data_IF_490924911568
#
_entry.id   IF_490924911568
#
_cell.length_a   1.000
_cell.length_b   1.000
_cell.length_c   1.000
_cell.angle_alpha   90.00
_cell.angle_beta   90.00
_cell.angle_gamma   90.00
#
_symmetry.space_group_name_H-M   'P 1'
#
loop_
_entity.id
_entity.type
_entity.pdbx_description
1 polymer ?
#
# COMPACT_ATOMS: atom_id res chain seq x y z
N UNK A 1 -70.70 -32.99 59.81
CA UNK A 1 -69.56 -33.84 58.91
C UNK A 1 -69.58 -33.51 57.71
N UNK A 2 -68.88 -32.64 57.17
CA UNK A 2 -68.39 -31.93 55.70
C UNK A 2 -66.72 -32.80 55.24
N UNK A 3 -67.29 -33.60 54.43
CA UNK A 3 -65.76 -34.93 54.02
C UNK A 3 -65.41 -33.87 53.17
N UNK A 4 -63.77 -33.29 53.32
CA UNK A 4 -63.42 -32.67 52.00
C UNK A 4 -62.16 -33.68 51.74
N UNK A 5 -62.55 -33.83 50.41
CA UNK A 5 -61.79 -34.45 49.50
C UNK A 5 -60.80 -33.87 48.91
N UNK A 6 -60.09 -33.52 49.82
CA UNK A 6 -58.40 -33.77 48.68
C UNK A 6 -57.70 -34.09 47.33
N UNK A 7 -57.61 -33.64 46.45
CA UNK A 7 -57.51 -34.57 45.16
C UNK A 7 -55.83 -34.24 45.08
N UNK A 8 -55.67 -35.99 45.54
CA UNK A 8 -54.28 -36.09 44.72
C UNK A 8 -54.29 -35.90 43.65
N UNK A 9 -53.17 -34.98 43.06
CA UNK A 9 -53.22 -34.85 41.57
C UNK A 9 -51.85 -35.65 41.37
N UNK A 10 -52.20 -36.88 40.43
CA UNK A 10 -50.29 -37.81 40.74
C UNK A 10 -49.37 -36.62 39.44
N UNK A 11 -48.60 -36.50 40.08
CA UNK A 11 -47.28 -36.02 39.68
C UNK A 11 -46.62 -36.64 38.64
N UNK A 12 -47.42 -36.38 37.18
CA UNK A 12 -46.34 -37.43 35.64
C UNK A 12 -44.93 -37.21 35.72
N UNK A 13 -44.30 -37.83 36.65
CA UNK A 13 -42.94 -37.77 36.36
C UNK A 13 -42.31 -37.86 35.11
N UNK A 14 -41.17 -37.25 34.96
CA UNK A 14 -40.59 -37.55 33.65
C UNK A 14 -39.91 -39.10 33.16
N UNK A 15 -40.27 -39.26 32.06
CA UNK A 15 -39.62 -40.87 31.32
C UNK A 15 -37.96 -39.96 30.99
N UNK A 16 -37.72 -41.51 31.45
CA UNK A 16 -35.91 -41.80 30.35
C UNK A 16 -35.71 -41.19 29.59
N UNK A 17 -36.86 -41.32 28.88
CA UNK A 17 -36.92 -40.84 26.97
C UNK A 17 -36.77 -39.35 27.16
N UNK A 18 -37.76 -39.05 27.72
CA UNK A 18 -37.94 -37.51 27.32
C UNK A 18 -36.45 -36.75 27.86
N UNK A 19 -36.32 -37.10 28.90
CA UNK A 19 -34.48 -36.81 29.01
C UNK A 19 -33.39 -36.81 28.23
N UNK A 20 -33.42 -38.22 27.71
CA UNK A 20 -32.68 -38.30 26.50
C UNK A 20 -32.93 -37.60 25.40
N UNK A 21 -34.16 -37.29 24.91
CA UNK A 21 -35.02 -36.35 23.76
C UNK A 21 -34.22 -34.76 24.11
N UNK A 22 -34.93 -34.06 25.19
CA UNK A 22 -34.26 -33.23 25.90
C UNK A 22 -33.06 -32.69 25.65
N UNK A 23 -31.62 -34.04 26.17
CA UNK A 23 -30.26 -34.07 26.04
C UNK A 23 -30.04 -33.79 24.64
N UNK A 24 -30.65 -34.77 23.90
CA UNK A 24 -29.98 -34.67 22.05
C UNK A 24 -30.27 -33.09 21.35
N UNK A 25 -31.57 -32.95 21.53
CA UNK A 25 -31.98 -31.37 21.11
C UNK A 25 -31.14 -30.73 21.84
N UNK A 26 -30.72 -30.78 22.97
CA UNK A 26 -29.24 -29.59 23.51
C UNK A 26 -28.46 -29.25 22.80
N UNK A 27 -28.20 -30.99 23.02
CA UNK A 27 -26.59 -30.84 22.41
C UNK A 27 -26.30 -30.07 21.10
N UNK A 28 -27.38 -31.00 20.05
CA UNK A 28 -27.47 -30.14 18.87
C UNK A 28 -27.52 -28.71 18.85
N UNK A 29 -28.32 -27.60 19.62
CA UNK A 29 -28.43 -26.40 19.52
C UNK A 29 -27.35 -26.18 20.60
N UNK A 30 -26.42 -26.22 21.16
CA UNK A 30 -25.63 -26.16 21.62
C UNK A 30 -23.91 -26.09 20.50
N UNK A 31 -23.87 -27.33 19.77
CA UNK A 31 -23.29 -27.35 19.19
C UNK A 31 -23.67 -26.49 18.15
N UNK A 32 -24.89 -26.16 17.37
CA UNK A 32 -24.84 -25.05 16.44
C UNK A 32 -24.51 -23.46 16.90
N UNK A 33 -24.85 -23.34 18.03
CA UNK A 33 -24.40 -21.85 18.27
C UNK A 33 -23.30 -21.52 18.43
N UNK A 34 -22.56 -22.71 19.31
CA UNK A 34 -20.91 -23.00 19.01
C UNK A 34 -20.12 -22.82 17.64
N UNK A 35 -21.03 -23.41 16.51
CA UNK A 35 -20.02 -23.22 15.52
C UNK A 35 -20.47 -22.07 14.98
N UNK A 36 -21.52 -21.29 15.08
CA UNK A 36 -21.72 -19.97 14.32
C UNK A 36 -20.95 -18.99 15.24
N UNK A 37 -20.38 -19.34 16.47
CA UNK A 37 -19.78 -18.08 17.31
C UNK A 37 -18.52 -18.56 17.04
N UNK A 38 -18.00 -19.96 16.77
CA UNK A 38 -16.36 -19.87 15.87
C UNK A 38 -16.57 -19.11 14.53
N UNK A 39 -17.64 -19.25 13.78
CA UNK A 39 -17.46 -18.79 12.54
C UNK A 39 -17.07 -17.38 12.42
N UNK A 40 -17.99 -16.52 13.84
CA UNK A 40 -17.73 -15.50 13.81
C UNK A 40 -16.22 -14.59 14.10
N UNK A 41 -15.51 -15.29 15.57
CA UNK A 41 -14.20 -15.15 15.48
C UNK A 41 -13.53 -15.48 14.30
N UNK A 42 -13.49 -16.12 13.31
CA UNK A 42 -12.92 -16.69 12.82
C UNK A 42 -12.71 -15.80 11.32
N UNK A 43 -13.86 -15.39 11.04
CA UNK A 43 -13.86 -13.86 10.00
C UNK A 43 -13.64 -13.11 10.39
N UNK A 44 -13.00 -12.43 11.88
CA UNK A 44 -12.68 -11.54 12.05
C UNK A 44 -11.35 -11.07 12.15
N UNK A 45 -10.90 -12.60 12.86
CA UNK A 45 -8.96 -12.68 12.14
C UNK A 45 -8.79 -12.10 10.74
N UNK A 46 -9.38 -12.58 9.95
CA UNK A 46 -9.44 -12.57 8.33
C UNK A 46 -10.07 -10.89 7.47
N UNK A 47 -10.84 -10.74 8.34
CA UNK A 47 -11.11 -9.03 8.27
C UNK A 47 -10.09 -8.16 9.06
N UNK A 48 -9.11 -8.67 9.82
CA UNK A 48 -8.54 -7.54 10.19
C UNK A 48 -7.02 -7.53 9.56
N UNK A 49 -6.47 -9.24 8.48
CA UNK A 49 -5.43 -9.19 8.26
C UNK A 49 -5.71 -8.51 6.52
N UNK A 50 -6.84 -8.16 5.90
CA UNK A 50 -7.29 -7.23 4.81
C UNK A 50 -7.14 -5.95 5.27
N UNK A 51 -7.93 -5.46 6.53
CA UNK A 51 -7.78 -4.14 6.58
C UNK A 51 -6.25 -3.68 7.24
N UNK A 52 -5.35 -4.11 6.93
CA UNK A 52 -3.81 -4.27 7.33
C UNK A 52 -3.39 -4.20 6.34
N UNK A 53 -3.30 -4.85 5.11
CA UNK A 53 -2.97 -4.99 3.70
C UNK A 53 -3.54 -3.81 2.93
N UNK A 54 -5.03 -3.34 3.04
CA UNK A 54 -5.33 -2.31 2.73
C UNK A 54 -4.93 -0.54 2.68
N UNK A 55 -4.80 -0.78 4.22
CA UNK A 55 -4.31 0.11 4.86
C UNK A 55 -2.58 0.27 4.40
N UNK A 56 -1.62 -0.82 4.13
CA UNK A 56 -0.87 -0.44 4.04
C UNK A 56 -0.34 -0.29 2.22
N UNK A 57 -1.43 -0.39 1.66
CA UNK A 57 -1.38 -0.20 0.00
C UNK A 57 -1.70 1.15 0.30
N UNK A 58 -2.97 1.84 1.12
CA UNK A 58 -3.25 3.38 0.99
C UNK A 58 -2.03 4.07 1.61
N UNK A 59 -1.29 3.70 2.59
CA UNK A 59 0.05 4.37 2.92
C UNK A 59 1.03 4.40 1.99
N UNK A 60 1.06 3.62 1.02
CA UNK A 60 2.10 3.25 -0.24
C UNK A 60 1.77 4.54 -1.29
N UNK A 61 0.37 4.28 -2.10
CA UNK A 61 0.01 5.64 -2.37
C UNK A 61 -0.23 6.72 -2.35
N UNK A 62 -0.53 6.80 -1.06
CA UNK A 62 -0.13 8.23 -0.33
C UNK A 62 0.91 8.96 -0.40
N UNK A 63 1.81 8.49 0.38
CA UNK A 63 3.37 8.70 0.16
C UNK A 63 4.11 8.88 -1.59
N UNK A 64 3.62 8.07 -2.16
CA UNK A 64 3.83 8.16 -3.75
C UNK A 64 3.22 9.56 -4.15
N UNK A 65 2.11 9.29 -4.55
CA UNK A 65 1.07 10.53 -4.37
C UNK A 65 2.04 12.18 -3.69
N UNK A 66 1.95 12.00 -2.61
CA UNK A 66 2.75 13.27 -2.24
C UNK A 66 4.62 13.26 -2.62
N UNK A 67 5.23 12.56 -2.98
CA UNK A 67 6.51 12.33 -3.86
C UNK A 67 6.12 12.99 -5.23
N UNK A 68 5.37 12.31 -5.96
CA UNK A 68 5.08 12.90 -7.46
C UNK A 68 4.55 13.97 -7.35
N UNK A 69 3.54 14.77 -6.70
CA UNK A 69 3.14 16.07 -7.04
C UNK A 69 3.98 17.11 -6.25
N UNK A 70 4.97 16.40 -5.49
CA UNK A 70 6.07 17.08 -4.99
C UNK A 70 7.39 17.66 -5.46
N UNK A 71 7.23 16.89 -7.20
CA UNK A 71 8.22 16.87 -7.84
C UNK A 71 8.54 18.72 -8.60
N UNK A 72 10.10 18.68 -8.68
CA UNK A 72 10.59 20.15 -8.94
C UNK A 72 11.52 19.75 -10.51
N UNK A 73 11.24 20.35 -11.31
CA UNK A 73 11.79 20.94 -12.68
C UNK A 73 13.36 20.69 -11.81
N UNK A 74 14.50 20.32 -11.37
CA UNK A 74 15.88 20.02 -10.78
C UNK A 74 16.71 18.79 -11.15
N UNK A 75 17.64 19.30 -12.27
CA UNK A 75 18.48 18.65 -12.89
C UNK A 75 19.39 17.80 -11.74
N UNK A 76 19.59 16.96 -11.52
CA UNK A 76 20.67 16.04 -10.33
C UNK A 76 21.87 15.47 -11.21
N UNK A 77 22.79 16.20 -10.53
CA UNK A 77 24.24 15.63 -11.21
C UNK A 77 25.05 14.29 -10.16
N UNK A 78 25.14 13.48 -10.90
CA UNK A 78 25.00 12.20 -10.06
C UNK A 78 26.98 11.55 -10.63
N UNK A 79 27.60 12.47 -10.23
CA UNK A 79 29.27 12.02 -10.70
C UNK A 79 29.46 10.77 -11.58
N UNK A 80 29.65 9.98 -11.31
CA UNK A 80 30.11 8.45 -12.54
C UNK A 80 28.73 8.00 -12.98
N UNK A 81 27.86 7.85 -12.27
CA UNK A 81 26.16 7.46 -12.27
C UNK A 81 25.82 8.32 -12.95
N UNK A 82 25.99 8.12 -14.52
CA UNK A 82 25.30 9.16 -15.68
C UNK A 82 24.00 8.82 -15.99
N UNK A 83 23.56 7.16 -15.73
CA UNK A 83 22.26 6.78 -16.05
C UNK A 83 21.18 7.17 -15.20
N UNK A 84 21.34 7.67 -13.81
CA UNK A 84 20.72 8.59 -12.82
C UNK A 84 20.71 10.01 -12.98
N UNK A 85 21.36 10.53 -13.57
CA UNK A 85 21.46 12.26 -14.20
C UNK A 85 20.19 12.37 -15.13
N UNK A 86 19.53 13.31 -14.41
CA UNK A 86 18.50 14.28 -15.13
C UNK A 86 17.83 14.88 -14.21
N UNK A 87 16.29 15.44 -14.62
CA UNK A 87 15.66 15.76 -13.73
C UNK A 87 14.46 14.73 -13.84
N UNK A 88 14.22 13.68 -14.15
CA UNK A 88 13.42 12.66 -13.95
C UNK A 88 14.08 11.53 -14.79
N UNK A 89 14.68 10.80 -14.02
CA UNK A 89 15.02 9.52 -14.72
C UNK A 89 14.19 8.17 -14.57
N UNK A 90 13.78 7.57 -16.11
CA UNK A 90 13.25 6.20 -16.34
C UNK A 90 14.32 5.31 -16.57
N UNK A 91 14.41 3.86 -15.61
CA UNK A 91 16.00 3.24 -15.56
C UNK A 91 14.80 1.83 -16.08
N UNK A 92 14.45 1.04 -17.15
CA UNK A 92 13.86 0.20 -17.52
C UNK A 92 14.77 -1.08 -17.20
N UNK A 93 14.46 -1.72 -16.26
CA UNK A 93 14.88 -3.29 -16.27
C UNK A 93 15.16 -4.39 -17.57
N UNK A 94 16.71 -4.75 -17.53
CA UNK A 94 16.78 -5.78 -19.17
C UNK A 94 15.93 -7.01 -18.91
N UNK A 95 14.97 -7.40 -17.26
CA UNK A 95 14.28 -8.61 -17.30
C UNK A 95 12.80 -8.30 -17.09
N UNK A 96 12.60 -6.97 -18.14
CA UNK A 96 11.13 -6.95 -18.39
C UNK A 96 9.66 -6.45 -17.61
N UNK A 97 10.19 -6.66 -15.70
CA UNK A 97 9.15 -6.36 -15.27
C UNK A 97 9.10 -4.95 -14.41
N UNK A 98 10.33 -4.59 -13.79
CA UNK A 98 11.01 -4.16 -12.65
C UNK A 98 11.45 -2.43 -13.42
N UNK A 99 10.86 -1.55 -13.45
CA UNK A 99 10.93 0.33 -14.01
C UNK A 99 11.74 0.41 -12.51
N UNK A 100 12.50 1.29 -12.79
CA UNK A 100 13.05 2.30 -11.70
C UNK A 100 12.67 3.84 -12.16
N UNK A 101 12.37 4.44 -11.16
CA UNK A 101 12.18 5.54 -11.45
C UNK A 101 13.11 7.10 -9.92
N UNK A 102 13.81 7.99 -10.84
CA UNK A 102 14.79 9.03 -10.46
C UNK A 102 14.27 9.93 -10.25
N UNK A 103 13.75 10.63 -9.33
CA UNK A 103 13.74 12.24 -9.41
C UNK A 103 14.01 13.29 -8.34
N UNK A 104 13.90 14.95 -8.37
CA UNK A 104 14.12 15.18 -7.51
C UNK A 104 12.50 16.32 -6.92
N UNK A 105 12.95 16.53 -5.77
CA UNK A 105 11.18 16.71 -5.35
C UNK A 105 11.38 17.92 -4.00
N UNK A 106 10.48 18.48 -3.65
CA UNK A 106 10.67 19.38 -2.55
C UNK A 106 10.56 18.56 -1.24
N UNK A 107 11.38 18.91 -0.03
CA UNK A 107 11.92 18.11 0.97
C UNK A 107 10.79 18.79 2.18
N UNK A 108 10.90 18.20 3.57
CA UNK A 108 10.13 18.76 5.12
C UNK A 108 11.05 20.60 4.73
N UNK A 109 10.03 21.64 5.12
CA UNK A 109 10.00 23.29 5.01
C UNK A 109 11.38 23.19 5.90
N UNK A 110 12.49 24.23 5.47
CA UNK A 110 13.72 24.53 6.44
C UNK A 110 13.64 26.14 6.61
N UNK A 111 11.99 26.17 7.98
CA UNK A 111 12.02 27.78 7.60
C UNK A 111 13.46 28.81 8.44
N UNK A 112 13.72 29.83 7.59
CA UNK A 112 14.73 30.55 8.03
C UNK A 112 16.41 29.34 8.01
N UNK A 113 16.40 28.95 7.24
CA UNK A 113 17.86 27.71 6.83
C UNK A 113 18.22 27.59 7.86
N UNK A 114 17.42 27.15 9.22
CA UNK A 114 18.41 27.16 10.77
C UNK A 114 19.07 26.12 10.31
N UNK A 115 18.60 24.67 10.04
CA UNK A 115 19.37 23.45 9.16
C UNK A 115 20.16 23.10 8.20
N UNK A 116 21.62 23.28 8.68
CA UNK A 116 22.50 23.42 7.04
C UNK A 116 22.09 21.72 5.63
N UNK A 117 21.18 22.15 5.54
CA UNK A 117 20.63 20.81 4.71
C UNK A 117 20.28 21.46 3.49
N UNK A 118 19.78 20.68 2.16
CA UNK A 118 18.92 21.71 1.04
C UNK A 118 17.31 20.99 1.47
N UNK A 119 16.76 21.89 1.00
CA UNK A 119 15.13 21.40 1.08
C UNK A 119 14.68 20.61 0.10
N UNK A 120 15.61 20.29 -1.05
CA UNK A 120 15.49 19.39 -2.51
C UNK A 120 16.17 18.04 -1.85
N UNK A 121 14.89 16.85 -2.21
CA UNK A 121 16.10 15.70 -1.90
C UNK A 121 15.83 14.69 -3.06
N UNK A 122 16.78 14.07 -3.87
CA UNK A 122 16.57 12.53 -4.45
C UNK A 122 15.84 11.43 -4.00
N UNK A 123 14.73 11.09 -4.93
CA UNK A 123 14.18 10.30 -4.91
C UNK A 123 14.11 9.21 -5.47
N UNK A 124 13.81 7.46 -5.53
CA UNK A 124 13.87 6.95 -6.27
C UNK A 124 13.03 5.65 -6.01
N UNK A 125 12.10 5.09 -7.24
CA UNK A 125 11.28 3.90 -6.55
C UNK A 125 11.95 2.89 -7.58
N UNK A 126 11.89 1.74 -6.57
CA UNK A 126 12.47 0.17 -7.29
C UNK A 126 11.50 -0.76 -6.77
N UNK A 127 12.11 -1.78 -7.36
CA UNK A 127 11.49 -3.27 -6.73
C UNK A 127 12.77 -4.10 -6.59
N UNK A 128 12.94 -4.42 -4.91
CA UNK A 128 13.70 -4.95 -4.15
C UNK A 128 13.48 -6.18 -3.33
N UNK A 129 13.83 -7.57 -3.60
CA UNK A 129 13.15 -8.95 -3.04
C UNK A 129 11.54 -8.77 -2.56
N UNK A 130 10.85 -9.04 -3.67
CA UNK A 130 9.75 -8.77 -3.84
C UNK A 130 8.86 -7.20 -3.31
N UNK A 131 9.56 -6.14 -3.02
CA UNK A 131 9.34 -5.39 -2.41
C UNK A 131 9.15 -4.03 -2.80
N UNK A 132 8.76 -3.13 -2.65
CA UNK A 132 8.46 -2.02 -3.68
C UNK A 132 9.20 -0.86 -2.26
N UNK A 133 10.04 -0.27 -2.92
CA UNK A 133 11.37 0.10 -2.05
C UNK A 133 11.36 1.49 -2.80
N UNK A 134 11.04 2.84 -1.73
CA UNK A 134 11.72 3.65 -1.91
C UNK A 134 13.10 4.18 -1.21
N UNK A 135 13.64 4.94 -1.58
CA UNK A 135 15.14 5.56 -1.91
C UNK A 135 15.16 6.67 -1.80
N UNK A 136 16.14 7.95 -1.04
CA UNK A 136 16.29 9.07 -0.82
C UNK A 136 17.69 9.51 -0.51
N UNK A 137 17.95 10.53 -1.55
CA UNK A 137 19.07 11.04 -0.98
C UNK A 137 18.99 12.27 -0.40
N UNK A 138 20.33 13.22 0.82
CA UNK A 138 20.18 14.30 1.44
C UNK A 138 20.05 15.49 0.47
N UNK A 139 21.05 15.09 -0.42
CA UNK A 139 21.53 15.91 -1.39
C UNK A 139 21.21 15.49 -2.70
N UNK A 140 21.06 16.49 -3.73
CA UNK A 140 20.40 16.43 -4.88
C UNK A 140 21.63 15.94 -5.92
N UNK A 141 22.46 17.06 -5.80
CA UNK A 141 23.95 16.56 -6.19
C UNK A 141 24.71 15.69 -5.30
N UNK A 142 25.06 14.95 -5.96
CA UNK A 142 25.65 13.74 -4.91
C UNK A 142 27.07 13.52 -5.47
N UNK A 143 27.69 12.93 -4.24
CA UNK A 143 29.32 12.47 -4.45
C UNK A 143 29.27 10.78 -4.97
N UNK A 144 30.04 10.66 -5.39
CA UNK A 144 30.35 8.88 -6.07
C UNK A 144 30.25 8.07 -4.52
N UNK A 145 29.39 7.21 -4.23
CA UNK A 145 28.96 6.16 -3.38
C UNK A 145 28.35 6.85 -2.27
N UNK A 146 27.28 7.93 -2.06
CA UNK A 146 26.43 8.55 -1.15
C UNK A 146 25.55 7.27 -1.11
N UNK A 147 25.40 6.97 0.38
CA UNK A 147 24.51 6.00 0.84
C UNK A 147 22.76 6.28 0.72
N UNK A 148 22.19 5.90 0.32
CA UNK A 148 20.70 5.99 0.13
C UNK A 148 19.90 5.76 1.39
N UNK A 149 18.77 6.06 2.04
CA UNK A 149 18.31 6.09 2.65
C UNK A 149 17.20 5.13 2.01
N UNK A 150 16.84 3.94 2.34
CA UNK A 150 15.93 3.32 2.04
C UNK A 150 14.76 2.41 3.20
N UNK A 151 13.37 2.24 2.38
CA UNK A 151 12.62 2.44 3.07
C UNK A 151 11.65 1.42 2.23
N UNK A 152 10.90 0.14 2.90
CA UNK A 152 10.20 -0.59 1.98
C UNK A 152 8.34 0.39 2.11
N UNK A 153 7.76 0.87 0.85
CA UNK A 153 6.58 1.05 1.03
C UNK A 153 5.66 -0.09 1.04
N UNK A 154 5.90 -1.17 -0.07
CA UNK A 154 4.70 -1.98 0.03
C UNK A 154 5.58 -3.48 -0.27
N UNK A 155 4.84 -4.20 0.44
CA UNK A 155 5.25 -5.77 0.46
C UNK A 155 4.77 -6.46 -0.92
N UNK A 156 5.05 -7.55 -0.95
CA UNK A 156 4.16 -8.34 -2.54
C UNK A 156 3.84 -7.63 -3.33
N UNK A 157 5.07 -7.12 -3.78
CA UNK A 157 5.05 -6.69 -5.33
C UNK A 157 5.48 -7.37 -6.35
N UNK A 158 5.49 -7.99 -7.40
CA UNK A 158 5.70 -9.04 -8.29
C UNK A 158 6.36 -8.29 -9.65
N UNK A 159 5.76 -6.77 -10.11
CA UNK A 159 6.05 -5.94 -10.97
C UNK A 159 5.82 -4.61 -10.99
N UNK A 160 6.59 -3.42 -11.64
CA UNK A 160 6.32 -2.31 -11.52
C UNK A 160 6.81 -1.26 -12.53
N UNK A 161 5.81 -1.20 -12.92
CA UNK A 161 5.95 -0.06 -14.50
C UNK A 161 5.53 0.94 -14.56
N UNK A 162 6.16 1.90 -14.99
CA UNK A 162 5.62 3.20 -15.65
C UNK A 162 5.58 3.91 -16.48
N UNK A 163 4.87 4.48 -16.95
CA UNK A 163 4.21 5.38 -18.17
C UNK A 163 4.19 6.95 -18.00
N UNK A 164 4.41 7.69 -19.08
CA UNK A 164 4.50 9.09 -18.93
C UNK A 164 3.99 9.62 -19.90
N UNK A 165 2.74 10.45 -19.17
CA UNK A 165 2.30 11.42 -20.11
C UNK A 165 3.21 13.03 -20.72
N UNK A 166 2.79 13.15 -22.02
CA UNK A 166 3.46 14.08 -22.81
C UNK A 166 3.26 14.49 -24.19
N UNK A 167 2.80 15.78 -24.07
CA UNK A 167 2.29 16.33 -25.16
C UNK A 167 0.61 15.27 -25.82
N UNK A 168 -0.02 15.09 -24.42
CA UNK A 168 -1.28 14.48 -24.58
C UNK A 168 -0.65 12.43 -25.04
N UNK A 169 -0.08 12.03 -25.01
CA UNK A 169 0.35 11.01 -25.55
C UNK A 169 1.50 10.02 -24.27
N UNK A 170 1.07 9.13 -24.12
CA UNK A 170 1.50 8.50 -23.14
C UNK A 170 2.52 7.37 -23.34
N UNK A 171 3.42 7.33 -23.20
CA UNK A 171 4.83 6.71 -23.33
C UNK A 171 5.45 6.40 -22.07
N UNK A 172 5.64 4.89 -22.75
CA UNK A 172 6.57 3.91 -21.46
C UNK A 172 7.97 3.91 -21.67
N UNK A 173 8.85 4.49 -22.49
CA UNK A 173 10.27 5.12 -22.11
C UNK A 173 10.19 6.72 -22.18
N UNK A 174 11.15 6.89 -20.96
CA UNK A 174 11.59 8.00 -21.21
C UNK A 174 12.95 8.81 -20.91
N UNK A 175 13.04 9.05 -21.84
CA UNK A 175 14.33 9.56 -22.14
C UNK A 175 15.04 11.11 -22.38
N UNK A 176 13.88 11.68 -22.20
CA UNK A 176 13.95 13.36 -22.01
C UNK A 176 14.61 13.68 -20.29
N UNK A 177 15.83 13.85 -20.50
CA UNK A 177 16.40 14.24 -18.80
C UNK A 177 16.46 15.67 -18.52
N UNK A 178 16.11 16.38 -19.72
CA UNK A 178 15.66 17.93 -19.40
C UNK A 178 14.27 18.40 -19.58
N UNK A 179 13.17 17.64 -18.92
CA UNK A 179 11.83 17.87 -19.01
C UNK A 179 11.42 16.64 -17.97
N UNK A 180 10.47 17.54 -17.72
CA UNK A 180 9.05 16.66 -16.69
C UNK A 180 8.12 15.82 -17.31
N UNK A 181 7.78 14.77 -17.73
CA UNK A 181 6.34 14.58 -18.36
C UNK A 181 4.98 15.47 -17.40
N UNK A 182 3.90 15.53 -17.88
CA UNK A 182 2.49 16.48 -17.33
C UNK A 182 1.70 15.23 -16.55
N UNK A 183 2.43 13.91 -16.81
CA UNK A 183 1.93 12.78 -15.67
C UNK A 183 2.67 11.82 -15.87
N UNK A 184 2.87 10.85 -14.63
CA UNK A 184 3.43 9.83 -14.27
C UNK A 184 1.90 8.34 -14.21
N UNK A 185 2.01 7.57 -14.60
CA UNK A 185 1.17 6.73 -14.53
C UNK A 185 2.28 5.26 -13.94
N UNK A 186 1.55 4.95 -12.86
CA UNK A 186 2.29 3.82 -12.13
C UNK A 186 1.53 2.57 -12.44
N UNK A 187 2.09 1.62 -12.87
CA UNK A 187 1.41 -0.06 -12.47
C UNK A 187 1.90 -0.79 -11.24
N UNK A 188 1.47 -1.10 -10.18
CA UNK A 188 1.78 -2.49 -9.27
C UNK A 188 1.34 -3.73 -9.77
N UNK A 189 2.34 -5.13 -9.89
CA UNK A 189 1.47 -6.18 -9.61
C UNK A 189 1.69 -6.86 -8.73
N UNK A 190 0.61 -7.71 -7.65
CA UNK A 190 1.03 -8.03 -6.42
C UNK A 190 0.14 -9.11 -6.73
N UNK A 191 0.74 -10.84 -6.28
CA UNK A 191 -0.08 -11.59 -6.22
C UNK A 191 -1.02 -11.89 -5.14
N UNK A 192 -1.16 -11.29 -3.92
CA UNK A 192 -2.48 -11.10 -2.86
C UNK A 192 -3.78 -10.25 -3.70
N UNK A 193 -3.32 -8.92 -4.45
CA UNK A 193 -4.18 -7.39 -4.94
C UNK A 193 -4.46 -7.53 -6.19
N UNK A 194 -3.69 -8.21 -6.96
CA UNK A 194 -3.62 -8.61 -8.34
C UNK A 194 -2.64 -6.87 -9.39
N UNK A 195 -3.60 -6.68 -9.89
CA UNK A 195 -2.75 -5.22 -10.91
C UNK A 195 -3.78 -3.73 -10.31
N UNK A 196 -2.78 -3.11 -10.25
CA UNK A 196 -3.18 -1.80 -8.96
C UNK A 196 -2.60 -0.49 -10.34
N UNK A 197 -3.05 0.25 -11.22
CA UNK A 197 -3.09 1.38 -11.55
C UNK A 197 -3.29 2.78 -11.20
N UNK A 198 -1.97 3.67 -11.43
CA UNK A 198 -2.59 4.71 -10.46
C UNK A 198 -1.93 5.97 -11.35
N UNK A 199 -2.39 7.02 -11.87
CA UNK A 199 -2.24 8.25 -12.41
C UNK A 199 -1.95 9.45 -11.26
N UNK A 200 -0.52 9.98 -11.40
CA UNK A 200 -0.06 11.28 -11.03
C UNK A 200 0.48 12.41 -12.16
N UNK A 201 -0.91 13.59 -11.62
CA UNK A 201 -0.53 14.32 -12.32
C UNK A 201 0.40 15.31 -11.52
N UNK A 202 1.59 15.66 -12.76
CA UNK A 202 2.45 16.80 -11.69
C UNK A 202 2.30 18.11 -11.88
N UNK A 203 2.89 18.40 -10.81
CA UNK A 203 3.36 20.28 -10.60
C UNK A 203 4.00 20.71 -11.47
N UNK A 204 3.86 20.36 -12.89
CA UNK A 204 4.54 21.51 -13.49
C UNK A 204 4.57 22.52 -13.34
N UNK A 205 4.78 23.68 -12.64
CA UNK A 205 5.18 25.15 -12.79
C UNK A 205 6.47 25.47 -13.27
N UNK A 206 6.11 24.77 -14.45
CA UNK A 206 7.19 25.49 -15.74
C UNK A 206 6.64 26.62 -16.42
N UNK A 207 6.80 27.92 -16.04
CA UNK A 207 6.45 29.46 -16.64
C UNK A 207 6.20 29.00 -18.03
N UNK A 208 5.70 29.05 -18.70
CA UNK A 208 5.88 29.38 -20.08
C UNK A 208 5.87 30.94 -20.03
N UNK A 209 7.53 30.92 -20.03
CA UNK A 209 7.84 32.16 -20.91
C UNK A 209 8.27 32.09 -21.97
N UNK A 210 7.66 32.98 -23.10
CA UNK A 210 7.53 33.11 -24.49
C UNK A 210 8.64 33.35 -25.01
#
# INVERSE_FOLDING_TARGET
>A
MLSNQAKCQRENGFTLLEMMIAIAIFAVLSLSAFTVMRQMLLSDERLDEKTVRLTAINQALLQMEQDFTSIVPKMARVGYDREREGMLVSIKSRTEANDEIYFTRNSWFNPGLILQRSELVRVGYLLEDGNLVREYYTFVDRVPNAEAKRRIVLTDVNALKFRYLYRNQWISDWQDKERLPDAIEMTLTSEQDGVLTRQFKLNSAVSEQD
#
